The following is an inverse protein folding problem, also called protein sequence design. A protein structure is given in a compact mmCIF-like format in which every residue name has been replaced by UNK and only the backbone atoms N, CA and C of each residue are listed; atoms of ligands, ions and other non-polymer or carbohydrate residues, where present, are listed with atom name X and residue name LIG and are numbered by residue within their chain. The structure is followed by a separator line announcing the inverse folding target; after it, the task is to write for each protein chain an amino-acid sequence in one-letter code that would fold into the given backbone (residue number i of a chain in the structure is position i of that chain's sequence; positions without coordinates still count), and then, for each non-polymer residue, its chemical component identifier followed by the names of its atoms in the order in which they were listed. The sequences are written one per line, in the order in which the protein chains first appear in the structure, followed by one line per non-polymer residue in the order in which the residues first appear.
data_IF_482746877844
#
_entry.id   IF_482746877844
#
_cell.length_a   1.000
_cell.length_b   1.000
_cell.length_c   1.000
_cell.angle_alpha   90.00
_cell.angle_beta   90.00
_cell.angle_gamma   90.00
#
_symmetry.space_group_name_H-M   'P 1'
#
loop_
_entity.id
_entity.type
_entity.pdbx_description
1 polymer ?
#
# COMPACT_ATOMS: atom_id res chain seq x y z
N UNK A 1 -8.60 -2.31 -21.72
CA UNK A 1 -9.60 -0.95 -21.53
C UNK A 1 -8.96 0.23 -21.58
N UNK A 2 -7.87 0.82 -20.79
CA UNK A 2 -7.48 1.87 -20.84
C UNK A 2 -6.41 1.79 -22.17
N UNK A 3 -6.25 1.10 -22.70
CA UNK A 3 -5.20 1.60 -24.04
C UNK A 3 -6.13 2.29 -25.08
N UNK A 4 -7.41 1.65 -25.44
CA UNK A 4 -8.42 1.47 -26.00
C UNK A 4 -9.25 3.35 -26.41
N UNK A 5 -8.79 4.03 -24.81
CA UNK A 5 -9.29 5.62 -24.95
C UNK A 5 -8.10 6.16 -25.43
N UNK A 6 -6.83 6.09 -25.28
CA UNK A 6 -5.93 6.68 -26.39
C UNK A 6 -6.34 7.20 -27.73
N UNK A 7 -7.01 6.84 -27.98
CA UNK A 7 -6.95 6.38 -29.88
C UNK A 7 -8.79 7.87 -29.58
N UNK A 8 -9.27 8.00 -28.66
CA UNK A 8 -10.29 8.74 -28.90
C UNK A 8 -10.04 10.73 -28.37
N UNK A 9 -10.14 11.31 -28.75
CA UNK A 9 -9.62 12.61 -29.12
C UNK A 9 -10.18 13.36 -27.64
N UNK A 10 -11.29 13.37 -27.48
CA UNK A 10 -11.96 14.28 -26.54
C UNK A 10 -11.77 13.45 -25.40
N UNK A 11 -11.12 12.21 -24.71
CA UNK A 11 -10.56 11.74 -23.74
C UNK A 11 -9.05 11.71 -23.95
N UNK A 12 -8.88 12.70 -22.43
CA UNK A 12 -7.38 12.37 -22.09
C UNK A 12 -6.88 11.24 -21.26
N UNK A 13 -6.24 10.46 -21.56
CA UNK A 13 -5.44 9.49 -20.59
C UNK A 13 -4.51 9.38 -19.99
N UNK A 14 -4.19 9.53 -18.47
CA UNK A 14 -2.96 9.24 -17.74
C UNK A 14 -2.63 8.05 -16.81
N UNK A 15 -1.15 8.09 -17.16
CA UNK A 15 -0.69 6.93 -16.34
C UNK A 15 0.43 7.22 -15.78
N UNK A 16 0.01 7.35 -14.05
CA UNK A 16 0.63 7.72 -13.12
C UNK A 16 1.58 7.04 -12.26
N UNK A 17 2.55 7.10 -11.72
CA UNK A 17 3.82 6.79 -11.01
C UNK A 17 2.98 6.31 -9.71
N UNK A 18 3.27 4.86 -9.15
CA UNK A 18 2.57 4.20 -8.66
C UNK A 18 2.86 5.07 -7.26
N UNK A 19 1.61 5.29 -6.54
CA UNK A 19 2.05 5.71 -4.73
C UNK A 19 1.75 4.30 -3.69
N UNK A 20 1.53 3.40 -4.98
CA UNK A 20 1.43 2.00 -3.84
C UNK A 20 2.22 0.39 -4.83
N UNK A 21 2.34 -0.13 -3.51
CA UNK A 21 2.97 -1.54 -3.96
C UNK A 21 2.12 -2.84 -4.18
N UNK A 22 2.49 -3.77 -5.06
CA UNK A 22 1.38 -5.16 -4.07
C UNK A 22 2.58 -6.17 -3.87
N UNK A 23 2.31 -7.40 -3.15
CA UNK A 23 2.93 -8.00 -2.42
C UNK A 23 2.32 -9.31 -2.20
N UNK A 24 3.03 -10.20 -2.34
CA UNK A 24 2.32 -11.74 -1.35
C UNK A 24 3.04 -11.59 -0.04
N UNK A 25 2.12 -11.32 0.30
CA UNK A 25 2.78 -11.37 2.09
C UNK A 25 2.63 -12.87 2.66
N UNK A 26 3.76 -13.02 3.10
CA UNK A 26 4.26 -14.25 4.45
C UNK A 26 3.10 -14.13 5.48
N UNK A 27 2.37 -15.21 6.39
CA UNK A 27 2.61 -15.67 7.68
C UNK A 27 3.87 -15.80 8.56
N UNK A 28 4.27 -14.78 8.97
CA UNK A 28 5.58 -14.89 10.00
C UNK A 28 5.31 -15.28 10.81
N UNK A 29 4.21 -15.79 11.02
CA UNK A 29 4.49 -16.15 12.74
C UNK A 29 3.31 -15.72 13.37
N UNK A 30 1.95 -15.60 13.09
CA UNK A 30 0.86 -14.85 13.45
C UNK A 30 0.71 -15.18 15.18
N UNK A 31 0.89 -14.11 15.74
CA UNK A 31 0.52 -13.76 17.03
C UNK A 31 -0.04 -12.49 17.29
N UNK A 32 -0.65 -12.46 18.45
CA UNK A 32 -1.48 -11.09 19.39
C UNK A 32 0.17 -10.36 19.65
N UNK A 33 -0.64 -8.99 19.83
CA UNK A 33 0.66 -7.84 20.13
C UNK A 33 1.31 -8.39 21.71
N UNK A 34 0.45 -9.15 22.37
CA UNK A 34 1.09 -10.00 23.87
C UNK A 34 1.45 -11.13 23.18
N UNK A 35 2.11 -11.37 22.10
CA UNK A 35 3.02 -12.57 21.80
C UNK A 35 2.12 -14.03 21.67
N UNK A 36 0.52 -13.91 21.96
CA UNK A 36 -0.23 -15.07 22.18
C UNK A 36 -0.03 -15.66 21.04
N UNK A 37 0.15 -17.05 20.60
CA UNK A 37 0.35 -17.63 19.18
C UNK A 37 -1.14 -17.48 18.50
N UNK A 38 -1.48 -17.22 17.21
CA UNK A 38 -2.97 -17.06 16.43
C UNK A 38 -3.09 -17.80 15.60
N UNK A 39 -4.33 -18.21 15.27
CA UNK A 39 -4.29 -18.11 13.49
C UNK A 39 -3.84 -20.13 13.15
N UNK A 40 -3.82 -20.05 11.91
CA UNK A 40 -3.00 -21.62 11.24
C UNK A 40 -2.45 -21.38 10.22
N UNK A 41 -1.23 -20.43 10.12
CA UNK A 41 -0.70 -20.34 9.22
C UNK A 41 0.34 -21.03 8.97
N UNK A 42 0.89 -22.12 8.37
CA UNK A 42 1.87 -22.96 8.12
C UNK A 42 3.69 -22.59 8.60
N UNK A 43 4.25 -23.54 9.60
CA UNK A 43 5.09 -22.97 10.47
C UNK A 43 6.12 -22.76 9.74
N UNK A 44 6.59 -23.49 8.88
CA UNK A 44 7.78 -23.45 7.84
C UNK A 44 7.82 -22.09 7.23
N UNK A 45 6.93 -21.33 7.07
CA UNK A 45 7.12 -19.94 6.61
C UNK A 45 7.17 -18.90 8.13
N UNK A 46 7.50 -19.29 9.08
CA UNK A 46 8.32 -18.66 9.91
C UNK A 46 10.09 -18.49 9.07
N UNK A 47 10.53 -19.43 8.84
CA UNK A 47 11.81 -19.67 8.31
C UNK A 47 11.92 -18.53 7.57
N UNK A 48 12.73 -17.69 7.84
CA UNK A 48 13.40 -16.63 6.47
C UNK A 48 14.15 -16.89 5.51
N UNK A 49 14.68 -17.69 5.47
CA UNK A 49 15.71 -18.95 4.74
C UNK A 49 15.02 -19.28 3.60
N UNK A 50 13.30 -19.75 4.11
CA UNK A 50 12.80 -20.30 2.98
C UNK A 50 12.10 -18.62 1.99
N UNK A 51 11.86 -17.86 2.73
CA UNK A 51 10.91 -16.91 2.10
C UNK A 51 11.29 -15.72 1.51
N UNK A 52 13.30 -16.39 1.96
CA UNK A 52 14.41 -15.62 1.04
C UNK A 52 14.49 -15.74 -0.37
N UNK A 53 14.32 -17.53 -0.76
CA UNK A 53 14.20 -18.61 -1.30
C UNK A 53 13.45 -18.39 -2.30
N UNK A 54 12.27 -18.20 -1.73
CA UNK A 54 11.00 -17.64 -2.38
C UNK A 54 11.31 -16.23 -3.26
N UNK A 55 11.79 -15.32 -3.04
CA UNK A 55 11.68 -13.93 -3.29
C UNK A 55 12.76 -14.27 -4.71
N UNK A 56 13.68 -14.86 -4.63
CA UNK A 56 14.45 -15.32 -5.67
C UNK A 56 14.06 -16.41 -6.86
N UNK A 57 12.49 -16.72 -6.93
CA UNK A 57 12.24 -17.65 -7.68
C UNK A 57 11.25 -16.80 -8.44
N UNK A 58 10.72 -15.81 -7.93
CA UNK A 58 10.01 -15.12 -9.22
C UNK A 58 10.28 -14.26 -10.09
N UNK A 59 9.80 -14.11 -11.00
CA UNK A 59 10.07 -12.66 -12.17
C UNK A 59 9.30 -11.94 -12.20
N UNK A 60 9.10 -10.88 -11.76
CA UNK A 60 8.85 -9.32 -11.45
C UNK A 60 8.36 -8.76 -12.51
N UNK A 61 9.48 -8.61 -13.43
CA UNK A 61 9.26 -7.89 -14.81
C UNK A 61 8.05 -8.80 -15.44
N UNK A 62 8.22 -10.29 -15.46
CA UNK A 62 7.04 -10.70 -16.37
C UNK A 62 6.02 -10.54 -15.77
N UNK A 63 6.01 -10.52 -14.88
CA UNK A 63 4.77 -10.47 -13.70
C UNK A 63 3.72 -9.00 -14.36
N UNK A 64 5.18 -7.97 -14.33
CA UNK A 64 4.30 -6.44 -14.88
C UNK A 64 4.03 -6.49 -16.08
N UNK A 65 4.62 -7.26 -17.17
CA UNK A 65 4.32 -7.54 -18.73
C UNK A 65 3.03 -8.06 -18.63
N UNK A 66 3.34 -9.16 -18.27
CA UNK A 66 2.08 -9.80 -18.31
C UNK A 66 0.78 -9.91 -17.75
N UNK A 67 0.50 -9.29 -16.14
CA UNK A 67 -0.59 -8.71 -15.37
C UNK A 67 -0.37 -7.39 -15.64
N UNK A 68 -0.06 -6.96 -15.67
CA UNK A 68 -0.45 -5.15 -15.75
C UNK A 68 -0.29 -5.08 -17.72
N UNK A 69 0.32 -5.66 -18.64
CA UNK A 69 0.90 -5.02 -19.75
C UNK A 69 1.73 -4.29 -19.79
N UNK A 70 2.73 -4.05 -19.11
CA UNK A 70 3.71 -3.20 -18.91
C UNK A 70 3.38 -2.33 -18.09
N UNK A 71 2.47 -1.61 -17.43
CA UNK A 71 1.82 -1.13 -17.04
C UNK A 71 2.25 -0.25 -15.45
N UNK A 72 3.34 -0.46 -15.24
CA UNK A 72 4.22 -0.70 -14.00
C UNK A 72 5.59 -0.61 -13.62
N UNK A 73 5.89 -0.90 -12.38
CA UNK A 73 7.63 -2.00 -12.29
C UNK A 73 8.10 -2.70 -11.60
N UNK A 74 9.06 -3.58 -11.45
CA UNK A 74 8.73 -4.18 -10.62
C UNK A 74 9.26 -4.44 -9.03
N UNK A 75 8.92 -4.80 -8.61
CA UNK A 75 8.70 -4.27 -6.89
C UNK A 75 9.96 -4.80 -6.84
N UNK A 76 10.87 -3.91 -5.08
CA UNK A 76 11.18 -4.67 -4.68
C UNK A 76 11.30 -4.25 -3.08
N UNK A 77 10.74 -3.04 -2.75
CA UNK A 77 10.90 -2.74 -1.46
C UNK A 77 8.99 -2.43 -0.83
N UNK A 78 8.86 -2.33 0.43
CA UNK A 78 7.85 -1.68 0.74
C UNK A 78 7.19 -0.23 0.35
N UNK A 79 8.73 0.62 0.27
CA UNK A 79 8.34 2.24 0.04
C UNK A 79 8.09 2.29 -1.61
N UNK A 80 7.35 2.69 -2.75
CA UNK A 80 7.29 2.93 -4.11
C UNK A 80 8.50 4.04 -4.37
N UNK A 81 9.38 3.81 -5.71
CA UNK A 81 10.08 4.86 -6.12
C UNK A 81 9.41 5.74 -6.32
N UNK A 82 8.26 6.28 -6.49
CA UNK A 82 7.79 7.42 -6.14
C UNK A 82 8.03 8.46 -5.32
N UNK A 83 8.89 7.78 -4.28
CA UNK A 83 9.42 8.36 -3.16
C UNK A 83 10.89 8.26 -2.93
N UNK A 84 11.53 8.75 -3.84
CA UNK A 84 13.20 8.50 -3.62
C UNK A 84 13.62 9.26 -2.88
N UNK A 85 13.59 9.71 -2.17
CA UNK A 85 13.70 10.35 -0.47
C UNK A 85 13.77 9.31 0.12
N UNK A 86 13.23 8.15 0.72
CA UNK A 86 12.28 7.63 1.19
C UNK A 86 13.11 6.25 0.77
N UNK A 87 13.02 5.63 -0.74
CA UNK A 87 13.09 4.55 -1.24
C UNK A 87 14.39 3.90 -0.82
N UNK A 88 14.48 2.43 -0.44
CA UNK A 88 15.50 2.03 -0.81
C UNK A 88 15.86 1.28 -2.22
N UNK A 89 17.01 1.12 -2.38
CA UNK A 89 17.78 0.08 -3.29
C UNK A 89 18.17 -0.89 -2.26
N UNK A 90 18.24 -2.09 -2.76
CA UNK A 90 18.56 -3.29 -1.68
C UNK A 90 20.06 -3.26 -2.30
N UNK A 91 20.92 -3.15 -1.39
CA UNK A 91 22.15 -3.77 -1.52
C UNK A 91 22.59 -5.28 -2.04
N UNK A 92 21.26 -5.91 -2.01
CA UNK A 92 21.01 -7.57 -2.54
C UNK A 92 20.17 -7.83 -3.13
N UNK A 93 19.92 -7.27 -4.60
CA UNK A 93 18.61 -7.63 -5.07
C UNK A 93 18.76 -8.90 -5.24
N UNK A 94 16.70 -9.28 -5.01
CA UNK A 94 15.92 -10.66 -5.70
C UNK A 94 16.19 -10.80 -6.99
N UNK A 95 17.09 -11.00 -7.77
CA UNK A 95 16.83 -11.05 -9.24
C UNK A 95 16.07 -12.74 -9.29
N UNK A 96 15.42 -12.47 -10.63
CA UNK A 96 14.71 -14.12 -10.87
C UNK A 96 15.95 -14.98 -11.37
N UNK A 97 15.74 -15.40 -10.54
CA UNK A 97 17.10 -16.87 -10.59
C UNK A 97 16.52 -17.93 -9.71
N UNK A 98 15.88 -18.78 -10.56
CA UNK A 98 15.42 -20.28 -9.87
C UNK A 98 16.17 -21.29 -9.60
N UNK A 99 17.56 -21.59 -10.00
CA UNK A 99 18.20 -22.28 -9.62
C UNK A 99 19.25 -21.81 -8.38
N UNK A 100 19.38 -20.73 -8.54
CA UNK A 100 19.64 -20.17 -6.95
C UNK A 100 18.49 -20.07 -5.46
N UNK A 101 17.17 -20.20 -6.32
CA UNK A 101 16.27 -20.15 -5.35
C UNK A 101 16.56 -21.99 -4.71
N UNK A 102 16.46 -22.46 -5.90
CA UNK A 102 16.66 -24.18 -5.57
C UNK A 102 17.60 -24.59 -4.55
N UNK A 103 18.94 -23.89 -4.83
CA UNK A 103 20.24 -23.87 -3.81
C UNK A 103 19.89 -23.30 -2.67
N UNK A 104 19.08 -22.20 -2.44
CA UNK A 104 19.02 -21.72 -1.25
C UNK A 104 17.69 -22.73 -0.01
N UNK A 105 17.29 -22.89 -0.86
CA UNK A 105 16.04 -24.01 -0.81
C UNK A 105 16.77 -25.48 -0.06
N UNK A 106 18.03 -26.25 -0.64
CA UNK A 106 18.64 -27.07 -0.57
C UNK A 106 19.50 -26.92 0.86
N UNK A 107 20.13 -25.75 0.81
CA UNK A 107 21.15 -25.01 2.20
C UNK A 107 20.15 -24.85 3.17
N UNK A 108 19.05 -24.56 3.47
CA UNK A 108 17.80 -24.06 4.56
C UNK A 108 17.44 -25.73 4.64
N UNK A 109 17.37 -26.76 4.01
CA UNK A 109 17.11 -27.92 4.93
C UNK A 109 15.72 -28.57 3.70
N UNK A 110 15.25 -28.29 3.08
CA UNK A 110 14.45 -28.62 2.15
C UNK A 110 14.85 -28.96 0.78
N UNK A 111 15.55 -30.45 1.00
CA UNK A 111 15.85 -30.82 0.02
C UNK A 111 14.08 -31.30 -0.99
N UNK A 112 14.82 -31.69 -2.45
CA UNK A 112 13.41 -31.82 -3.64
C UNK A 112 13.02 -33.41 -3.21
N UNK A 113 11.85 -34.03 -3.08
CA UNK A 113 11.10 -34.59 -3.13
C UNK A 113 10.79 -35.44 -4.29
N UNK A 114 10.81 -36.95 -3.94
CA UNK A 114 10.97 -37.41 -4.78
C UNK A 114 9.59 -37.49 -5.75
N UNK A 115 8.90 -36.80 -5.53
CA UNK A 115 7.54 -36.18 -6.36
C UNK A 115 7.71 -34.73 -6.78
N UNK A 116 8.77 -34.12 -6.27
CA UNK A 116 9.31 -32.83 -6.84
C UNK A 116 8.65 -31.76 -6.43
N UNK A 117 8.34 -32.60 -4.84
CA UNK A 117 8.07 -31.03 -3.95
C UNK A 117 8.79 -31.13 -2.81
N UNK A 118 9.11 -29.79 -1.94
CA UNK A 118 10.21 -30.08 -1.15
C UNK A 118 9.52 -29.98 0.26
N UNK A 119 10.58 -31.10 1.08
CA UNK A 119 9.88 -31.24 2.40
C UNK A 119 11.12 -30.71 3.16
N UNK A 120 10.59 -30.45 4.46
CA UNK A 120 11.21 -30.06 5.81
C UNK A 120 12.11 -31.83 6.29
N UNK A 121 13.34 -31.92 7.38
CA UNK A 121 13.67 -33.11 7.55
C UNK A 121 12.56 -33.78 8.59
N UNK A 122 11.50 -33.71 8.92
CA UNK A 122 10.20 -33.97 9.32
C UNK A 122 9.62 -34.49 8.28
N UNK A 123 9.77 -34.06 7.21
CA UNK A 123 8.41 -34.92 6.32
C UNK A 123 7.43 -33.48 5.98
N UNK A 124 7.29 -32.64 6.61
CA UNK A 124 6.43 -31.14 6.09
C UNK A 124 6.58 -30.79 5.16
N UNK A 125 5.47 -30.89 4.28
CA UNK A 125 6.21 -30.76 2.39
C UNK A 125 5.87 -28.73 1.98
N UNK A 126 6.59 -28.78 1.43
CA UNK A 126 6.56 -27.49 1.24
C UNK A 126 4.96 -27.19 0.52
N UNK A 127 4.36 -26.54 0.98
CA UNK A 127 2.57 -26.69 -0.09
C UNK A 127 1.88 -25.54 1.29
N UNK A 128 1.86 -24.65 0.39
CA UNK A 128 0.85 -23.22 1.11
C UNK A 128 0.09 -22.89 0.44
N UNK A 129 -0.97 -22.74 1.16
CA UNK A 129 -2.46 -21.62 1.01
C UNK A 129 -1.62 -20.83 0.64
N UNK A 130 -1.80 -19.67 -0.89
CA UNK A 130 -2.08 -18.56 -1.54
C UNK A 130 -3.95 -18.00 -1.88
N UNK A 131 -3.94 -17.05 -0.79
CA UNK A 131 -5.09 -16.22 -0.98
C UNK A 131 -5.13 -15.27 -2.17
N UNK A 132 -6.02 -15.25 -2.36
CA UNK A 132 -6.04 -13.61 -3.48
C UNK A 132 -7.35 -13.19 -3.75
N UNK A 133 -7.52 -11.98 -4.12
CA UNK A 133 -8.51 -11.18 -4.26
C UNK A 133 -9.73 -11.44 -5.40
N UNK A 134 -11.16 -11.73 -5.88
CA UNK A 134 -11.23 -12.24 -6.36
C UNK A 134 -12.12 -10.87 -7.16
N UNK A 135 -12.20 -9.83 -6.41
CA UNK A 135 -13.08 -8.47 -6.92
C UNK A 135 -11.79 -7.33 -7.13
N UNK A 136 -10.47 -7.62 -7.57
CA UNK A 136 -9.46 -7.15 -7.92
C UNK A 136 -9.60 -6.67 -9.45
N UNK A 137 -9.63 -5.52 -9.93
CA UNK A 137 -9.74 -5.00 -11.12
C UNK A 137 -8.97 -5.98 -12.66
N UNK A 138 -9.72 -6.17 -13.47
CA UNK A 138 -9.15 -7.14 -14.68
C UNK A 138 -8.28 -8.79 -13.71
N UNK A 139 -8.68 -9.12 -12.90
CA UNK A 139 -8.47 -10.11 -12.25
C UNK A 139 -7.17 -10.09 -11.85
N UNK A 140 -6.22 -8.75 -11.83
CA UNK A 140 -4.96 -9.08 -11.51
C UNK A 140 -4.45 -9.37 -10.46
N UNK A 141 -4.85 -9.81 -9.26
CA UNK A 141 -4.85 -10.27 -7.92
C UNK A 141 -4.48 -11.84 -8.34
N UNK A 142 -5.90 -12.47 -8.87
CA UNK A 142 -5.61 -13.76 -9.45
C UNK A 142 -4.53 -14.25 -10.52
N UNK A 143 -4.14 -13.20 -11.59
CA UNK A 143 -3.23 -13.39 -12.72
C UNK A 143 -1.75 -13.07 -11.88
N UNK A 144 -1.26 -12.82 -11.00
CA UNK A 144 -0.39 -12.49 -10.20
C UNK A 144 -0.10 -13.88 -9.48
N UNK A 145 -1.35 -14.18 -8.51
CA UNK A 145 -1.17 -15.13 -7.65
C UNK A 145 -0.77 -16.59 -8.61
N UNK A 146 -1.70 -16.97 -9.79
CA UNK A 146 -1.33 -17.46 -10.71
C UNK A 146 0.38 -17.77 -11.42
N UNK A 147 0.97 -16.79 -11.51
CA UNK A 147 2.45 -16.42 -12.02
C UNK A 147 3.08 -16.85 -10.65
N UNK A 148 3.05 -16.64 -9.13
CA UNK A 148 3.88 -17.23 -8.22
C UNK A 148 3.46 -18.10 -8.17
N UNK A 149 2.42 -18.94 -8.41
CA UNK A 149 1.88 -20.23 -8.21
C UNK A 149 3.25 -20.97 -9.08
N UNK A 150 3.31 -20.49 -10.50
CA UNK A 150 4.10 -21.14 -11.37
C UNK A 150 5.80 -21.10 -11.16
N UNK A 151 5.87 -20.02 -11.01
CA UNK A 151 7.53 -19.59 -9.95
C UNK A 151 7.64 -20.34 -8.77
N UNK A 152 7.08 -20.83 -7.97
CA UNK A 152 7.55 -21.17 -7.14
C UNK A 152 7.40 -22.95 -7.10
N UNK A 153 6.24 -23.37 -7.78
CA UNK A 153 6.04 -24.94 -8.43
C UNK A 153 7.72 -25.46 -9.29
N UNK A 154 8.26 -24.44 -9.98
CA UNK A 154 9.75 -24.89 -10.67
C UNK A 154 10.90 -24.78 -9.41
N UNK A 155 10.63 -24.38 -8.27
CA UNK A 155 11.56 -24.72 -7.47
C UNK A 155 10.88 -25.82 -6.19
N UNK A 156 9.74 -26.48 -6.78
CA UNK A 156 9.29 -27.81 -5.85
C UNK A 156 8.52 -27.11 -4.94
N UNK A 157 8.11 -25.81 -4.69
CA UNK A 157 6.75 -25.58 -3.78
C UNK A 157 5.66 -25.55 -4.27
N UNK A 158 4.63 -26.58 -3.50
CA UNK A 158 3.23 -26.64 -3.85
C UNK A 158 2.91 -25.11 -3.83
N UNK A 159 1.54 -24.57 -4.14
CA UNK A 159 0.84 -23.51 -4.36
C UNK A 159 -0.75 -23.99 -4.59
N UNK A 160 -1.58 -23.33 -3.32
CA UNK A 160 -2.82 -23.46 -3.36
C UNK A 160 -3.53 -22.36 -3.21
N UNK A 161 -3.96 -22.43 -4.46
CA UNK A 161 -4.45 -20.74 -4.85
C UNK A 161 -6.06 -20.70 -4.04
N UNK A 162 -6.63 -19.88 -3.52
CA UNK A 162 -8.07 -19.81 -3.08
C UNK A 162 -8.38 -18.37 -3.39
N UNK A 163 -9.43 -18.34 -4.22
CA UNK A 163 -9.83 -16.75 -4.62
C UNK A 163 -10.79 -16.62 -3.18
N UNK A 164 -11.36 -15.40 -2.92
CA UNK A 164 -11.70 -14.77 -1.38
C UNK A 164 -12.27 -13.25 -1.54
N UNK A 165 -13.52 -13.14 -1.25
CA UNK A 165 -14.11 -11.42 -1.26
C UNK A 165 -12.58 -10.77 -0.40
N UNK A 166 -12.66 -9.71 -0.55
CA UNK A 166 -11.83 -8.73 0.50
C UNK A 166 -12.28 -8.35 1.82
N UNK A 167 -13.45 -8.36 2.21
CA UNK A 167 -14.24 -8.71 3.17
C UNK A 167 -13.27 -9.69 4.43
N UNK A 168 -13.46 -11.19 3.46
CA UNK A 168 -12.80 -12.20 3.98
C UNK A 168 -11.55 -12.22 3.91
N UNK A 169 -10.94 -11.79 3.42
CA UNK A 169 -9.22 -11.65 3.55
C UNK A 169 -8.84 -10.84 4.56
N UNK A 170 -9.72 -9.88 4.84
CA UNK A 170 -9.90 -9.19 6.07
C UNK A 170 -9.84 -9.65 6.77
N UNK A 171 -10.56 -10.62 6.95
CA UNK A 171 -11.30 -11.84 8.57
C UNK A 171 -9.98 -12.88 8.49
N UNK A 172 -9.60 -13.45 7.71
CA UNK A 172 -8.32 -13.98 7.82
C UNK A 172 -7.46 -13.71 7.90
N UNK A 173 -6.88 -12.71 7.25
CA UNK A 173 -5.21 -12.10 7.40
C UNK A 173 -5.68 -11.53 9.27
N UNK A 174 -6.28 -10.73 9.60
CA UNK A 174 -6.86 -10.73 10.98
C UNK A 174 -6.61 -11.23 11.94
N UNK A 175 -7.18 -12.77 11.75
CA UNK A 175 -7.24 -13.61 12.88
C UNK A 175 -5.97 -15.01 12.63
N UNK A 176 -4.99 -14.11 11.69
CA UNK A 176 -3.81 -15.26 11.33
C UNK A 176 -4.03 -16.13 10.12
N UNK A 177 -4.74 -16.58 9.99
CA UNK A 177 -5.94 -17.76 9.36
C UNK A 177 -5.09 -17.97 7.94
N UNK A 178 -4.08 -17.60 6.97
CA UNK A 178 -3.67 -17.93 5.87
C UNK A 178 -2.02 -18.42 6.33
N UNK A 179 -1.20 -19.03 5.01
CA UNK A 179 0.11 -19.05 4.92
C UNK A 179 0.64 -18.16 3.68
N UNK A 180 -0.08 -17.40 3.05
CA UNK A 180 0.33 -16.49 1.78
C UNK A 180 -0.79 -15.50 1.61
N UNK A 181 -0.81 -14.48 1.43
CA UNK A 181 -2.07 -13.85 0.64
C UNK A 181 -1.29 -12.86 -0.16
N UNK A 182 -1.96 -12.75 -1.66
CA UNK A 182 -1.97 -11.26 -2.29
C UNK A 182 -2.44 -10.18 -2.11
N UNK A 183 -2.16 -9.07 -2.17
CA UNK A 183 -2.89 -7.79 -1.62
C UNK A 183 -1.44 -6.87 -2.13
N UNK A 184 -2.06 -5.08 -1.51
CA UNK A 184 -0.95 -4.60 -1.92
C UNK A 184 -1.61 -3.01 -0.96
N UNK A 185 -0.79 -2.40 -0.63
CA UNK A 185 -0.63 -1.15 0.09
C UNK A 185 -0.33 0.55 -0.94
N UNK A 186 -1.45 1.43 -0.34
CA UNK A 186 -1.00 2.35 -0.61
C UNK A 186 -0.35 3.31 0.32
N UNK A 187 0.76 3.87 -0.31
CA UNK A 187 2.00 4.64 0.46
C UNK A 187 1.65 6.09 0.56
N UNK A 188 1.64 6.47 1.80
CA UNK A 188 1.63 8.03 1.71
C UNK A 188 3.32 8.64 1.19
N UNK A 189 3.14 10.08 1.12
CA UNK A 189 4.32 11.26 0.92
C UNK A 189 5.09 11.06 2.31
N UNK A 190 4.67 11.07 3.33
CA UNK A 190 5.83 10.71 5.01
C UNK A 190 5.29 9.17 5.32
N UNK A 191 6.23 8.32 4.95
CA UNK A 191 5.62 6.78 5.18
C UNK A 191 5.45 6.19 6.57
N UNK A 192 5.25 7.25 7.43
CA UNK A 192 5.43 6.67 9.06
C UNK A 192 3.98 5.76 8.95
N UNK A 193 3.09 5.80 8.07
CA UNK A 193 1.93 4.88 8.10
C UNK A 193 2.03 3.55 7.77
N UNK A 194 2.57 3.46 6.83
CA UNK A 194 3.43 1.84 6.56
C UNK A 194 4.71 1.90 6.93
N UNK A 195 5.20 2.22 7.50
CA UNK A 195 5.79 1.77 8.31
C UNK A 195 5.61 1.52 9.58
N UNK A 196 4.52 1.82 10.33
CA UNK A 196 3.76 1.61 11.63
C UNK A 196 3.43 -0.14 11.62
N UNK A 197 2.71 -0.56 10.33
CA UNK A 197 2.10 -1.74 10.09
C UNK A 197 2.76 -3.08 10.40
N UNK A 198 4.35 -2.61 10.25
CA UNK A 198 5.70 -4.13 10.64
C UNK A 198 5.83 -4.00 12.17
N UNK A 199 5.30 -2.71 13.47
CA UNK A 199 5.92 -2.37 14.80
C UNK A 199 5.11 -3.87 15.09
N UNK A 200 5.85 -4.35 16.39
CA UNK A 200 5.01 -5.32 17.14
C UNK A 200 3.51 -5.27 17.60
N UNK A 201 3.03 -3.85 18.38
CA UNK A 201 2.21 -3.32 18.55
C UNK A 201 1.11 -2.77 17.44
N UNK A 202 1.36 -3.01 16.65
CA UNK A 202 0.67 -3.24 15.25
C UNK A 202 -0.21 -4.44 15.24
N UNK A 203 0.09 -5.30 15.28
CA UNK A 203 -0.25 -7.17 15.32
C UNK A 203 -1.92 -7.10 16.16
N UNK A 204 -2.59 -8.08 15.68
CA UNK A 204 -4.09 -8.04 16.58
C UNK A 204 -3.90 -7.80 17.68
N UNK A 205 -5.18 -7.70 18.17
CA UNK A 205 -5.24 -7.82 19.77
C UNK A 205 -6.60 -8.53 20.38
N UNK A 206 -6.70 -9.09 22.06
CA UNK A 206 -7.82 -9.58 22.22
C UNK A 206 -8.60 -8.86 23.16
N UNK A 207 -9.90 -8.63 23.47
CA UNK A 207 -10.11 -7.72 24.01
C UNK A 207 -11.72 -8.89 24.79
N UNK A 208 -11.93 -8.87 25.47
CA UNK A 208 -13.28 -9.94 26.23
C UNK A 208 -13.25 -11.58 25.32
N UNK A 209 -12.09 -12.02 25.16
CA UNK A 209 -12.37 -12.87 23.59
C UNK A 209 -12.12 -13.11 22.80
N UNK A 210 -12.26 -11.68 22.49
CA UNK A 210 -12.54 -11.35 20.93
C UNK A 210 -11.25 -10.99 20.01
N UNK A 211 -11.16 -11.53 19.49
CA UNK A 211 -9.64 -11.08 18.62
C UNK A 211 -10.25 -9.89 17.30
N UNK A 212 -9.50 -8.80 17.50
CA UNK A 212 -9.86 -7.74 16.98
C UNK A 212 -8.63 -7.61 15.86
N UNK A 213 -8.67 -7.28 14.54
CA UNK A 213 -7.71 -7.08 13.26
C UNK A 213 -6.86 -5.57 13.93
N UNK A 214 -5.78 -5.62 13.74
CA UNK A 214 -5.01 -4.38 13.82
C UNK A 214 -4.14 -4.11 11.96
N UNK A 215 -3.25 -3.13 12.18
CA UNK A 215 -2.40 -2.86 11.25
C UNK A 215 -1.65 -3.82 10.49
N UNK A 216 -0.98 -4.90 11.58
CA UNK A 216 0.05 -5.58 10.71
C UNK A 216 -0.63 -6.57 9.99
N UNK A 217 -0.67 -7.11 8.94
CA UNK A 217 -0.77 -8.03 8.16
C UNK A 217 0.48 -8.96 7.65
N UNK A 218 1.34 -9.13 8.04
CA UNK A 218 2.89 -10.21 7.73
C UNK A 218 2.38 -10.84 9.54
N UNK A 219 2.14 -9.84 10.40
CA UNK A 219 2.78 -10.19 11.74
C UNK A 219 3.92 -10.18 12.07
N UNK A 220 5.08 -9.58 11.75
CA UNK A 220 6.34 -8.92 11.41
C UNK A 220 6.47 -8.59 13.28
N UNK A 221 7.81 -8.87 13.91
CA UNK A 221 8.12 -8.11 14.81
C UNK A 221 9.61 -8.15 14.92
N UNK A 222 10.07 -7.06 15.29
CA UNK A 222 11.71 -7.02 15.80
C UNK A 222 11.70 -5.86 16.74
N UNK A 223 12.01 -6.11 18.10
CA UNK A 223 12.16 -5.14 18.79
C UNK A 223 13.24 -3.88 18.07
N UNK A 224 13.99 -4.07 17.71
CA UNK A 224 15.10 -3.38 16.93
C UNK A 224 14.38 -2.41 15.61
N UNK A 225 13.08 -3.19 15.17
CA UNK A 225 12.58 -1.97 14.35
C UNK A 225 11.54 -1.21 14.62
N UNK A 226 10.83 -1.76 16.20
CA UNK A 226 9.62 -1.05 16.90
C UNK A 226 11.00 0.73 17.50
N UNK A 227 12.00 0.11 17.55
CA UNK A 227 13.11 1.15 17.46
C UNK A 227 13.61 2.11 17.15
N UNK A 228 14.11 1.81 15.53
CA UNK A 228 13.98 2.69 15.00
C UNK A 228 12.45 3.08 14.08
N UNK A 229 11.05 2.35 14.38
CA UNK A 229 9.87 3.22 13.97
C UNK A 229 10.37 4.42 15.60
N UNK A 230 10.65 4.17 16.22
CA UNK A 230 10.05 5.39 17.75
C UNK A 230 11.48 6.31 17.52
N UNK A 231 12.34 6.12 17.05
CA UNK A 231 13.70 6.85 16.41
C UNK A 231 13.32 8.08 14.91
N UNK A 232 13.08 7.27 13.85
CA UNK A 232 12.61 8.02 13.25
C UNK A 232 11.36 8.97 13.46
N UNK A 233 10.50 9.20 14.13
CA UNK A 233 9.08 9.31 14.65
C UNK A 233 9.56 10.94 14.97
N UNK A 234 10.86 10.60 15.74
CA UNK A 234 11.33 12.20 16.66
C UNK A 234 12.65 12.68 15.95
N UNK A 235 13.15 11.74 14.84
CA UNK A 235 14.20 12.79 14.21
C UNK A 235 13.95 13.94 13.60
N UNK A 236 14.81 15.59 13.79
CA UNK A 236 13.80 16.49 12.77
C UNK A 236 14.81 16.68 11.77
N UNK A 237 16.13 16.08 11.92
CA UNK A 237 17.48 16.00 10.66
C UNK A 237 16.60 15.19 9.55
N UNK A 238 15.93 15.86 8.36
CA UNK A 238 15.63 15.29 7.23
C UNK A 238 16.80 14.13 6.57
N UNK A 239 17.84 14.42 6.52
CA UNK A 239 18.77 13.03 6.25
C UNK A 239 19.28 12.30 7.43
N UNK A 240 19.35 12.09 8.43
CA UNK A 240 19.35 11.28 9.57
C UNK A 240 17.76 10.20 9.23
N UNK A 241 16.86 10.75 10.03
CA UNK A 241 15.66 10.06 9.08
C UNK A 241 15.75 9.64 7.63
N UNK A 242 16.23 9.52 6.66
CA UNK A 242 16.19 9.00 5.94
C UNK A 242 16.98 7.92 5.50
N UNK A 243 17.85 8.04 6.75
CA UNK A 243 19.16 6.74 6.52
C UNK A 243 18.21 6.01 7.48
N UNK A 244 17.37 6.53 8.61
CA UNK A 244 16.98 5.54 9.67
C UNK A 244 15.34 4.35 8.74
N UNK A 245 14.77 5.41 8.09
CA UNK A 245 13.74 4.62 7.11
C UNK A 245 14.23 3.70 6.04
N UNK A 246 15.49 3.93 5.47
CA UNK A 246 16.26 3.08 4.71
C UNK A 246 16.33 1.74 5.30
N UNK A 247 16.96 2.34 6.91
CA UNK A 247 17.79 1.05 7.32
C UNK A 247 16.17 -0.16 7.90
N UNK A 248 15.20 0.51 8.16
CA UNK A 248 13.76 -0.43 8.52
C UNK A 248 13.21 -0.93 7.32
N UNK A 249 13.25 -0.39 6.11
CA UNK A 249 13.00 -1.20 4.61
C UNK A 249 14.23 -2.49 4.46
N UNK A 250 15.39 -2.01 4.77
CA UNK A 250 16.44 -3.46 4.62
C UNK A 250 16.39 -4.29 5.80
N UNK A 251 15.69 -4.06 7.00
CA UNK A 251 15.43 -5.09 8.05
C UNK A 251 13.99 -5.78 7.10
N UNK A 252 13.47 -5.10 6.72
CA UNK A 252 12.21 -6.00 6.18
C UNK A 252 12.51 -6.64 4.53
N UNK A 253 13.61 -6.58 4.43
CA UNK A 253 13.55 -7.16 2.90
C UNK A 253 15.00 -8.06 3.34
N UNK A 254 15.62 -7.89 3.97
CA UNK A 254 16.28 -9.01 4.81
C UNK A 254 15.52 -9.88 5.42
N UNK A 255 14.56 -9.89 6.26
CA UNK A 255 13.66 -10.44 6.85
C UNK A 255 12.80 -11.33 6.02
N UNK A 256 12.66 -10.88 4.39
CA UNK A 256 11.67 -11.54 3.60
C UNK A 256 10.36 -11.49 3.82
N UNK A 257 9.95 -10.50 4.97
CA UNK A 257 8.61 -10.43 5.02
C UNK A 257 7.41 -10.54 4.05
N UNK A 258 7.57 -9.74 2.73
CA UNK A 258 6.63 -9.75 1.85
C UNK A 258 8.25 -10.45 0.53
N UNK A 259 7.19 -11.05 -0.25
CA UNK A 259 7.59 -10.42 -1.38
C UNK A 259 7.03 -9.37 -2.24
N UNK A 260 7.61 -8.13 -2.40
CA UNK A 260 6.53 -7.31 -3.28
C UNK A 260 7.20 -7.88 -5.04
N UNK A 261 5.81 -7.86 -5.59
CA UNK A 261 5.92 -8.44 -6.91
C UNK A 261 5.62 -7.17 -7.69
N UNK A 262 5.44 -5.98 -7.66
CA UNK A 262 5.13 -4.65 -8.59
C UNK A 262 4.90 -3.43 -8.02
N UNK A 263 5.16 -2.05 -8.75
CA UNK A 263 4.34 -1.18 -8.61
C UNK A 263 3.48 -0.62 -9.47
N UNK A 264 2.20 -0.99 -9.41
CA UNK A 264 1.45 -0.54 -10.79
C UNK A 264 0.60 0.83 -10.89
N UNK A 265 0.78 1.08 -12.06
CA UNK A 265 0.83 2.33 -12.67
C UNK A 265 -0.69 2.79 -12.48
N UNK A 266 -1.06 3.94 -11.83
CA UNK A 266 -2.25 4.61 -11.94
C UNK A 266 -3.29 5.26 -13.33
N UNK A 267 -3.59 3.78 -13.79
CA UNK A 267 -4.58 3.84 -15.02
C UNK A 267 -5.84 4.93 -14.58
N UNK A 268 -5.69 6.21 -15.26
CA UNK A 268 -6.97 7.03 -15.05
C UNK A 268 -7.27 7.98 -16.27
N UNK A 269 -8.58 8.11 -16.38
CA UNK A 269 -8.74 8.74 -18.12
C UNK A 269 -10.08 9.53 -17.44
N UNK A 270 -9.78 10.91 -18.06
CA UNK A 270 -11.19 12.04 -18.05
C UNK A 270 -11.64 12.45 -19.93
N UNK A 271 -12.60 12.89 -19.78
CA UNK A 271 -13.42 13.96 -21.05
C UNK A 271 -12.75 15.32 -20.58
N UNK A 272 -11.91 15.51 -21.74
CA UNK A 272 -11.27 16.52 -22.14
C UNK A 272 -12.06 17.93 -22.27
N UNK A 273 -13.33 17.50 -23.33
CA UNK A 273 -14.70 17.98 -23.86
C UNK A 273 -15.24 18.90 -22.70
N UNK A 274 -15.49 17.72 -21.90
CA UNK A 274 -16.75 18.27 -20.44
C UNK A 274 -15.59 18.87 -19.51
N UNK A 275 -14.77 18.27 -19.11
CA UNK A 275 -13.86 18.89 -17.84
C UNK A 275 -12.58 19.44 -17.54
N UNK A 276 -12.36 20.35 -17.15
CA UNK A 276 -11.34 20.92 -17.29
C UNK A 276 -10.73 21.06 -15.43
N UNK A 277 -9.46 21.34 -15.59
CA UNK A 277 -9.33 21.79 -13.93
C UNK A 277 -8.70 20.02 -13.47
N UNK A 278 -8.32 20.09 -13.69
CA UNK A 278 -7.38 18.54 -13.30
C UNK A 278 -6.16 18.79 -13.39
N UNK A 279 -5.62 18.50 -11.73
CA UNK A 279 -4.54 18.57 -11.24
C UNK A 279 -3.87 17.73 -10.99
N UNK A 280 -2.76 17.36 -11.17
CA UNK A 280 -1.71 15.96 -10.81
C UNK A 280 -0.98 15.80 -9.27
N UNK A 281 -1.13 15.21 -8.92
CA UNK A 281 -0.38 14.89 -7.21
C UNK A 281 0.63 14.07 -7.33
N UNK A 282 2.08 13.82 -7.30
CA UNK A 282 2.65 15.00 -7.54
C UNK A 282 2.26 15.68 -9.36
N UNK A 283 2.85 16.60 -9.37
CA UNK A 283 2.52 17.06 -11.01
C UNK A 283 3.23 16.68 -11.42
N UNK A 284 3.41 16.70 -12.56
CA UNK A 284 3.27 15.74 -14.28
C UNK A 284 3.80 14.03 -14.12
N UNK A 285 3.68 13.34 -12.87
CA UNK A 285 3.49 11.95 -13.05
C UNK A 285 2.39 11.85 -12.10
N UNK A 286 1.66 12.11 -11.14
CA UNK A 286 1.32 11.73 -10.19
C UNK A 286 -0.38 11.16 -10.39
N UNK A 287 -1.45 11.25 -9.80
CA UNK A 287 -2.66 10.76 -9.92
C UNK A 287 -3.64 11.89 -10.01
N UNK A 288 -4.83 12.22 -10.47
CA UNK A 288 -5.83 12.66 -10.22
C UNK A 288 -6.88 12.69 -9.48
N UNK A 289 -7.33 11.22 -9.28
CA UNK A 289 -8.70 11.47 -8.50
C UNK A 289 -8.35 11.22 -7.18
N UNK A 290 -7.53 9.95 -7.25
CA UNK A 290 -7.20 9.58 -5.56
C UNK A 290 -5.91 10.02 -4.92
N UNK A 291 -5.70 11.48 -5.07
CA UNK A 291 -4.75 12.31 -4.73
C UNK A 291 -5.01 12.17 -3.06
N UNK A 292 -3.75 12.54 -2.32
CA UNK A 292 -3.82 12.74 -0.77
C UNK A 292 -4.06 13.94 -0.61
N UNK A 293 -3.76 15.48 -1.57
CA UNK A 293 -4.44 16.66 -1.21
C UNK A 293 -5.69 16.96 -1.87
N UNK A 294 -6.92 16.31 -2.44
CA UNK A 294 -8.09 16.35 -3.23
C UNK A 294 -7.90 17.22 -3.64
N UNK A 295 -6.70 17.94 -4.89
CA UNK A 295 -6.80 19.21 -5.14
C UNK A 295 -8.07 19.22 -7.03
N UNK A 296 -7.81 17.70 -7.64
CA UNK A 296 -8.62 17.99 -8.27
C UNK A 296 -10.49 17.68 -8.18
N UNK A 297 -10.43 17.43 -6.87
CA UNK A 297 -11.78 17.71 -6.55
C UNK A 297 -12.27 19.14 -5.95
N UNK A 298 -11.27 20.35 -6.08
CA UNK A 298 -11.40 21.42 -5.90
C UNK A 298 -11.61 22.15 -6.92
N UNK A 299 -10.92 21.69 -8.05
CA UNK A 299 -10.11 22.72 -9.41
C UNK A 299 -11.55 22.11 -10.90
N UNK A 300 -11.85 20.92 -10.65
CA UNK A 300 -12.50 20.41 -11.60
C UNK A 300 -13.66 21.02 -12.14
N UNK A 301 -13.98 21.68 -12.61
CA UNK A 301 -15.31 22.37 -13.65
C UNK A 301 -15.22 21.55 -15.26
N UNK A 302 -16.76 22.19 -14.94
CA UNK A 302 -17.43 22.33 -16.69
C UNK A 302 -16.54 22.93 -17.78
N UNK A 303 -16.39 22.43 -18.49
CA UNK A 303 -15.23 22.70 -19.66
C UNK A 303 -16.62 23.99 -20.73
N UNK A 304 -16.43 25.03 -20.71
CA UNK A 304 -17.45 26.10 -20.74
C UNK A 304 -16.81 27.27 -21.77
N UNK A 305 -17.66 28.34 -22.60
CA UNK A 305 -17.13 28.85 -23.58
C UNK A 305 -15.73 30.05 -23.48
N UNK A 306 -15.84 29.95 -22.02
CA UNK A 306 -14.87 31.08 -21.27
C UNK A 306 -13.47 30.65 -20.76
N UNK A 307 -13.43 29.17 -19.99
CA UNK A 307 -12.46 27.98 -19.92
C UNK A 307 -11.76 27.55 -21.75
N UNK A 308 -12.25 27.63 -22.58
CA UNK A 308 -11.42 27.04 -23.82
C UNK A 308 -11.13 28.99 -24.26
N UNK A 309 -11.06 29.96 -23.94
CA UNK A 309 -10.12 30.97 -24.26
C UNK A 309 -9.29 31.22 -23.22
N UNK A 310 -9.23 31.04 -21.84
CA UNK A 310 -8.47 31.19 -20.98
C UNK A 310 -7.05 30.27 -21.19
N UNK A 311 -7.24 28.72 -21.75
CA UNK A 311 -6.22 27.89 -21.82
C UNK A 311 -5.64 27.99 -23.58
N UNK A 312 -6.47 28.62 -24.55
CA UNK A 312 -5.78 29.07 -25.51
C UNK A 312 -4.41 30.09 -25.41
N UNK A 313 -5.37 31.19 -24.41
CA UNK A 313 -4.25 32.56 -23.93
C UNK A 313 -2.91 32.21 -22.92
N UNK A 314 -3.56 30.90 -22.30
CA UNK A 314 -2.15 30.52 -21.54
C UNK A 314 -1.14 29.88 -22.28
N UNK A 315 -1.34 29.41 -23.67
CA UNK A 315 -0.08 28.68 -24.52
C UNK A 315 0.29 29.61 -25.29
N UNK A 316 -0.05 30.97 -25.43
CA UNK A 316 0.36 32.01 -26.53
C UNK A 316 1.31 33.09 -25.48
N UNK A 317 1.66 33.13 -24.39
CA UNK A 317 2.38 34.11 -23.55
C UNK A 317 3.78 33.74 -24.39
N UNK A 318 4.95 34.68 -24.87
CA UNK A 318 6.06 33.97 -24.61
C UNK A 318 6.64 34.47 -23.66
N UNK A 319 8.04 33.85 -22.88
CA UNK A 319 8.68 33.87 -21.88
C UNK A 319 9.58 34.97 -22.23
N UNK A 320 9.42 36.08 -21.12
CA UNK A 320 10.21 37.17 -21.40
C UNK A 320 10.87 37.36 -19.73
N UNK A 321 11.93 37.46 -19.64
CA UNK A 321 12.42 36.95 -18.51
C UNK A 321 12.91 38.69 -18.25
N UNK A 322 12.86 38.98 -16.60
CA UNK A 322 13.81 39.76 -15.82
C UNK A 322 13.32 40.97 -15.72
N UNK A 323 13.28 40.99 -14.37
CA UNK A 323 13.52 42.71 -13.36
C UNK A 323 12.73 43.72 -13.01
N UNK A 324 13.21 44.07 -11.70
CA UNK A 324 11.88 44.74 -10.91
C UNK A 324 11.78 46.46 -10.59
N UNK A 325 11.06 46.61 -10.29
CA UNK A 325 11.10 48.11 -8.89
C UNK A 325 9.62 48.22 -8.91
N UNK A 326 9.20 48.97 -7.80
CA UNK A 326 8.36 49.12 -6.71
C UNK A 326 7.25 50.06 -7.79
N UNK A 327 5.87 49.68 -7.33
CA UNK A 327 5.13 50.95 -7.13
C UNK A 327 3.46 50.60 -6.84
N UNK A 328 3.25 51.22 -5.92
CA UNK A 328 1.73 51.51 -4.81
C UNK A 328 0.52 50.72 -5.48
N UNK A 329 -0.37 50.29 -4.61
CA UNK A 329 -1.62 49.81 -5.03
C UNK A 329 -2.56 50.47 -5.08
N UNK A 330 -3.87 49.89 -5.71
CA UNK A 330 -4.84 50.81 -5.47
C UNK A 330 -5.70 49.33 -4.86
N UNK A 331 -6.56 49.82 -3.53
CA UNK A 331 -8.51 49.78 -3.59
C UNK A 331 -9.02 48.07 -3.85
N UNK A 332 -10.21 47.82 -2.47
CA UNK A 332 -10.58 47.02 -2.78
C UNK A 332 -12.15 47.30 -3.77
N UNK A 333 -12.76 46.38 -4.45
CA UNK A 333 -13.76 45.79 -4.86
C UNK A 333 -14.59 44.34 -4.37
N UNK A 334 -15.26 44.65 -3.78
CA UNK A 334 -16.37 43.45 -2.91
C UNK A 334 -16.62 42.23 -3.51
N UNK A 335 -16.36 41.15 -2.93
CA UNK A 335 -17.24 39.88 -3.28
C UNK A 335 -17.95 39.58 -2.56
N UNK A 336 -19.15 39.10 -2.99
CA UNK A 336 -20.31 38.38 -2.25
C UNK A 336 -20.10 36.99 -1.40
N UNK A 337 -19.63 37.21 -0.78
CA UNK A 337 -19.53 35.71 -0.26
C UNK A 337 -20.25 35.30 0.75
N UNK A 338 -20.93 34.06 1.34
CA UNK A 338 -21.54 33.63 1.99
C UNK A 338 -21.52 33.80 3.66
N UNK A 339 -22.34 34.18 4.26
CA UNK A 339 -21.64 34.52 5.54
C UNK A 339 -21.14 33.92 6.44
N UNK A 340 -19.56 34.08 7.11
CA UNK A 340 -18.56 33.46 8.23
C UNK A 340 -19.57 32.46 9.30
N UNK A 341 -20.67 33.76 9.61
CA UNK A 341 -21.77 33.00 10.48
C UNK A 341 -22.08 31.78 10.17
N UNK A 342 -22.71 31.40 8.91
CA UNK A 342 -22.90 29.89 8.85
C UNK A 342 -22.02 28.46 9.43
N UNK A 343 -21.36 28.89 8.91
CA UNK A 343 -20.09 28.27 8.90
C UNK A 343 -19.75 27.67 10.43
N UNK A 344 -19.87 28.94 11.03
CA UNK A 344 -19.09 28.85 12.33
C UNK A 344 -20.26 27.95 13.61
N UNK A 345 -21.90 28.24 13.04
CA UNK A 345 -22.97 27.59 13.11
C UNK A 345 -22.99 26.24 13.29
N UNK A 346 -22.52 25.80 12.01
CA UNK A 346 -22.82 23.92 11.84
C UNK A 346 -21.81 23.90 12.71
N UNK A 347 -20.56 24.32 13.01
CA UNK A 347 -19.23 23.57 13.71
C UNK A 347 -19.64 23.30 14.99
N UNK A 348 -20.36 24.16 15.75
CA UNK A 348 -20.77 24.17 17.02
C UNK A 348 -21.91 23.11 17.59
N UNK A 349 -23.06 22.87 16.33
CA UNK A 349 -23.73 22.09 16.26
C UNK A 349 -22.92 20.24 16.74
N UNK A 350 -22.47 20.38 15.82
CA UNK A 350 -21.57 18.94 15.92
C UNK A 350 -21.03 18.84 17.02
N UNK A 351 -20.22 19.75 17.35
CA UNK A 351 -19.48 19.34 18.69
C UNK A 351 -20.14 19.07 19.88
N UNK A 352 -21.71 19.71 20.16
CA UNK A 352 -22.39 20.07 21.28
C UNK A 352 -23.28 18.70 20.98
N UNK A 353 -23.61 17.59 19.71
CA UNK A 353 -23.81 16.65 19.40
C UNK A 353 -23.14 15.14 19.79
N UNK A 354 -21.64 15.76 19.53
CA UNK A 354 -21.13 14.93 19.74
C UNK A 354 -20.28 14.66 21.35
N UNK A 355 -20.39 15.74 22.41
CA UNK A 355 -20.51 15.71 23.50
C UNK A 355 -21.91 15.14 24.60
N UNK A 356 -22.95 15.13 23.52
CA UNK A 356 -23.81 14.60 24.59
C UNK A 356 -23.87 12.96 24.11
N UNK A 357 -23.40 12.54 23.15
CA UNK A 357 -23.54 11.04 21.99
C UNK A 357 -22.26 10.09 23.79
N UNK A 358 -21.26 11.15 24.20
CA UNK A 358 -20.09 10.60 24.80
C UNK A 358 -20.92 10.96 26.23
N UNK A 359 -21.75 11.83 26.76
CA UNK A 359 -21.85 11.63 28.11
C UNK A 359 -22.92 10.74 28.04
N UNK A 360 -24.16 10.28 27.10
CA UNK A 360 -25.20 9.30 27.47
C UNK A 360 -24.52 8.01 27.23
N UNK A 361 -23.13 7.88 26.17
CA UNK A 361 -22.85 6.67 26.47
C UNK A 361 -21.70 5.94 27.95
N UNK A 362 -21.49 7.60 28.84
CA UNK A 362 -20.73 6.82 29.84
C UNK A 362 -21.85 6.81 30.98
N UNK A 363 -22.75 7.81 31.05
CA UNK A 363 -23.82 7.42 31.86
C UNK A 363 -24.42 5.67 31.72
N UNK A 364 -24.88 5.56 30.78
CA UNK A 364 -25.60 4.34 30.52
C UNK A 364 -24.50 3.25 30.96
N UNK A 365 -22.64 3.13 30.79
CA UNK A 365 -22.16 2.21 31.72
C UNK A 365 -22.03 2.31 33.06
N UNK A 366 -22.59 3.37 34.23
CA UNK A 366 -22.64 3.43 35.31
C UNK A 366 -23.95 2.83 35.81
N UNK A 367 -24.91 2.36 34.89
CA UNK A 367 -25.91 1.76 35.48
C UNK A 367 -26.07 0.65 35.06
N UNK A 368 -25.25 0.05 34.45
CA UNK A 368 -24.76 -1.37 34.37
C UNK A 368 -23.79 -1.70 35.60
N UNK A 369 -22.83 -1.20 36.33
CA UNK A 369 -22.42 -1.44 37.15
C UNK A 369 -22.72 -1.48 38.75
N UNK A 370 -24.40 -1.28 38.90
CA UNK A 370 -24.75 -1.24 39.98
C UNK A 370 -26.45 -2.34 40.60
N UNK A 371 -26.11 -3.04 39.25
CA UNK A 371 -27.37 -4.18 39.39
C UNK A 371 -26.41 -5.56 39.12
N UNK A 372 -25.49 -5.47 40.20
CA UNK A 372 -25.01 -6.72 40.43
C UNK A 372 -24.07 -7.08 41.99
N UNK A 373 -24.65 -6.54 42.65
CA UNK A 373 -24.49 -7.02 44.09
C UNK A 373 -25.46 -8.33 44.59
#
# INVERSE_FOLDING_TARGET
MYESLKEIPEITTVASTPASFSEVAFNTGAALEDGTPIGDGNPLLKDKALRQALNWAIDRQAIVDRVLGGEGLPGSTVIPPLYPQWHLDPANPYPHDPAKAAQLLDAAGYPIGADGVRADAKGNRLSFRLLYRTEAEGASSQKSAEFVQSYLKDVGVEVQLKGVTEDALYEFVGQGNFDMFEWGWGVEPDPNYMLSTFTCGSRSYEEDGTIYANLSDSFYCNPEYDKLFDEQSQETDFTKRQEIVKRMQQMLYDDAVYMVTYYANGLEAYRNDRFTGWVQQPKGNGTLIYQWGTWSYFDVEPVTAATVAAEAGASAAPSAAASGADAEAPQESASSGVSTWVVVGLLLAVIIILILVVVLVRGNRRASSADRE
#
